data_IF_077644847878
#
_entry.id   IF_077644847878
#
_cell.length_a   1.000
_cell.length_b   1.000
_cell.length_c   1.000
_cell.angle_alpha   90.00
_cell.angle_beta   90.00
_cell.angle_gamma   90.00
#
_symmetry.space_group_name_H-M   'P 1'
#
loop_
_entity.id
_entity.type
_entity.pdbx_description
1 polymer ?
#
# COMPACT_ATOMS: atom_id res chain seq x y z
N UNK A 1 -2.14 10.17 11.20
CA UNK A 1 -3.20 10.94 11.68
C UNK A 1 -3.94 9.77 12.80
N UNK A 2 -3.46 10.14 13.97
CA UNK A 2 -3.97 9.66 15.47
C UNK A 2 -5.62 9.40 15.86
N UNK A 3 -6.42 8.61 15.75
CA UNK A 3 -7.69 7.95 15.83
C UNK A 3 -8.25 8.93 17.20
N UNK A 4 -7.50 9.15 18.32
CA UNK A 4 -8.16 9.85 19.32
C UNK A 4 -8.11 11.33 19.09
N UNK A 5 -7.75 12.22 17.97
CA UNK A 5 -7.84 13.16 17.64
C UNK A 5 -8.57 13.17 16.04
N UNK A 6 -8.98 12.05 15.50
CA UNK A 6 -9.94 12.52 14.21
C UNK A 6 -11.19 13.35 14.77
N UNK A 7 -12.15 12.61 15.58
CA UNK A 7 -13.14 13.59 16.36
C UNK A 7 -13.19 14.16 17.32
N UNK A 8 -13.84 15.85 17.65
CA UNK A 8 -13.99 16.24 18.46
C UNK A 8 -14.70 15.89 19.03
N UNK A 9 -14.62 15.74 20.88
CA UNK A 9 -15.58 15.85 22.03
C UNK A 9 -17.37 16.04 21.28
N UNK A 10 -17.44 17.22 20.66
CA UNK A 10 -18.92 17.82 19.92
C UNK A 10 -19.16 16.51 18.84
N UNK A 11 -18.35 16.16 17.98
CA UNK A 11 -18.29 15.27 16.85
C UNK A 11 -18.85 13.87 17.33
N UNK A 12 -18.03 13.19 18.76
CA UNK A 12 -18.22 11.89 19.44
C UNK A 12 -19.68 12.28 19.98
N UNK A 13 -20.25 13.15 20.22
CA UNK A 13 -21.00 13.27 20.73
C UNK A 13 -22.63 13.31 19.79
N UNK A 14 -22.14 14.12 18.91
CA UNK A 14 -23.32 13.88 17.46
C UNK A 14 -23.10 12.28 16.87
N UNK A 15 -22.13 11.92 16.94
CA UNK A 15 -22.39 10.50 16.10
C UNK A 15 -23.26 9.68 17.40
N UNK A 16 -22.59 9.46 18.57
CA UNK A 16 -23.24 8.93 19.76
C UNK A 16 -24.86 9.12 19.48
N UNK A 17 -25.06 10.64 19.57
CA UNK A 17 -26.66 10.42 19.52
C UNK A 17 -27.45 10.09 18.16
N UNK A 18 -26.61 9.85 16.86
CA UNK A 18 -27.30 9.70 15.76
C UNK A 18 -27.64 7.79 15.70
N UNK A 19 -26.28 7.36 16.46
CA UNK A 19 -26.34 6.09 17.27
C UNK A 19 -27.43 5.69 17.62
N UNK A 20 -27.88 6.22 18.91
CA UNK A 20 -28.66 6.10 19.89
C UNK A 20 -30.14 6.43 19.15
N UNK A 21 -30.43 7.47 18.45
CA UNK A 21 -31.27 7.22 17.28
C UNK A 21 -31.78 6.33 16.83
N UNK A 22 -30.55 5.74 15.78
CA UNK A 22 -31.42 4.31 14.49
C UNK A 22 -31.01 2.92 15.89
N UNK A 23 -30.84 2.77 16.88
CA UNK A 23 -30.88 1.53 17.56
C UNK A 23 -31.96 1.76 18.51
N UNK A 24 -32.63 2.72 18.91
CA UNK A 24 -33.76 3.30 19.21
C UNK A 24 -34.82 2.70 17.70
N UNK A 25 -34.89 2.80 16.89
CA UNK A 25 -35.47 2.17 15.62
C UNK A 25 -35.34 1.13 15.04
N UNK A 26 -34.42 0.13 15.41
CA UNK A 26 -34.05 -1.06 15.28
C UNK A 26 -33.93 -2.10 15.90
N UNK A 27 -33.70 -3.01 16.37
CA UNK A 27 -33.46 -4.56 17.41
C UNK A 27 -32.04 -4.45 16.97
N UNK A 28 -30.81 -3.62 16.39
CA UNK A 28 -29.34 -3.58 16.25
C UNK A 28 -28.58 -2.79 17.11
N UNK A 29 -27.44 -3.55 17.56
CA UNK A 29 -26.36 -2.60 18.13
C UNK A 29 -25.22 -2.08 17.18
N UNK A 30 -24.94 -1.06 17.04
CA UNK A 30 -24.10 -0.44 16.52
C UNK A 30 -22.80 0.42 17.38
N UNK A 31 -22.04 0.00 16.76
CA UNK A 31 -21.06 0.05 17.35
C UNK A 31 -19.88 0.68 16.55
N UNK A 32 -19.28 2.04 16.97
CA UNK A 32 -18.53 3.02 15.95
C UNK A 32 -17.35 2.76 16.37
N UNK A 33 -16.29 2.19 15.88
CA UNK A 33 -14.44 2.48 15.68
C UNK A 33 -14.13 3.09 14.91
N UNK A 34 -13.07 3.73 15.46
CA UNK A 34 -11.88 4.61 14.69
C UNK A 34 -10.79 4.25 15.04
N UNK A 35 -9.72 3.64 13.89
CA UNK A 35 -8.84 3.09 13.99
C UNK A 35 -7.77 4.04 13.51
N UNK A 36 -6.41 4.38 14.58
CA UNK A 36 -5.19 5.17 13.60
C UNK A 36 -4.95 4.86 12.24
N UNK A 37 -4.80 3.97 12.66
CA UNK A 37 -4.39 2.95 11.15
C UNK A 37 -5.44 2.00 10.56
N UNK A 38 -5.84 1.41 9.20
CA UNK A 38 -6.42 0.42 9.01
C UNK A 38 -5.58 -1.19 9.00
N UNK A 39 -4.47 -0.98 9.46
CA UNK A 39 -3.44 -2.38 9.27
C UNK A 39 -3.31 -3.11 7.42
N UNK A 40 -2.37 -2.91 7.70
CA UNK A 40 -1.72 -3.85 6.27
C UNK A 40 -1.79 -3.38 4.85
N UNK A 41 -1.69 -1.99 4.87
CA UNK A 41 -1.16 -1.17 3.77
C UNK A 41 0.52 -1.89 3.18
N UNK A 42 1.20 -2.79 4.19
CA UNK A 42 2.99 -2.96 3.56
C UNK A 42 2.81 -3.98 2.65
N UNK A 43 2.06 -4.34 2.31
CA UNK A 43 1.60 -5.31 0.97
C UNK A 43 1.68 -4.36 -0.47
N UNK A 44 1.44 -3.19 -0.43
CA UNK A 44 1.73 -2.20 -1.72
C UNK A 44 2.79 -1.46 -1.56
N UNK A 45 3.51 -1.65 -0.57
CA UNK A 45 5.03 -1.24 -0.63
C UNK A 45 6.01 -2.14 -1.16
N UNK A 46 5.19 -3.38 -0.62
CA UNK A 46 6.23 -4.47 -1.14
C UNK A 46 5.88 -4.33 -2.65
N UNK A 47 4.74 -4.15 -3.49
CA UNK A 47 4.56 -4.13 -4.92
C UNK A 47 4.94 -2.83 -5.54
N UNK A 48 5.03 -1.53 -4.49
CA UNK A 48 6.02 -0.80 -5.19
C UNK A 48 7.35 -1.05 -5.61
N UNK A 49 8.06 -1.96 -4.47
CA UNK A 49 9.29 -2.38 -4.69
C UNK A 49 9.59 -3.07 -5.78
N UNK A 50 8.98 -3.89 -6.07
CA UNK A 50 9.21 -4.94 -7.31
C UNK A 50 8.65 -4.61 -8.49
N UNK A 51 7.73 -3.63 -8.61
CA UNK A 51 7.38 -2.66 -9.80
C UNK A 51 8.72 -2.27 -10.28
N UNK A 52 9.41 -1.26 -8.94
CA UNK A 52 10.37 -0.34 -9.69
C UNK A 52 11.83 -1.50 -9.55
N UNK A 53 11.86 -2.19 -9.12
CA UNK A 53 13.38 -3.07 -9.50
C UNK A 53 12.88 -3.89 -10.81
N UNK A 54 11.67 -4.25 -11.20
CA UNK A 54 11.12 -4.66 -12.84
C UNK A 54 11.42 -3.30 -13.66
N UNK A 55 12.01 -2.10 -13.35
CA UNK A 55 11.45 -1.23 -14.05
C UNK A 55 13.07 -0.98 -14.42
N UNK A 56 14.05 -0.77 -13.30
CA UNK A 56 15.25 -1.10 -13.20
C UNK A 56 16.05 -1.86 -13.62
N UNK A 57 15.75 -3.37 -13.75
CA UNK A 57 16.32 -4.12 -14.43
C UNK A 57 16.24 -4.05 -16.20
N UNK A 58 15.00 -3.47 -16.96
CA UNK A 58 14.46 -3.69 -17.70
C UNK A 58 15.36 -2.19 -18.17
N UNK A 59 15.54 -1.19 -17.57
CA UNK A 59 16.42 0.08 -18.13
C UNK A 59 17.69 -0.74 -18.14
N UNK A 60 17.98 -1.24 -16.90
CA UNK A 60 19.70 -1.69 -17.42
C UNK A 60 20.17 -2.54 -18.53
N UNK A 61 19.24 -2.93 -18.97
CA UNK A 61 19.16 -4.00 -20.64
C UNK A 61 19.00 -3.02 -21.16
N UNK A 62 17.99 -2.33 -21.65
CA UNK A 62 17.82 -1.15 -22.62
C UNK A 62 19.23 -0.04 -22.40
N UNK A 63 20.00 0.35 -21.65
CA UNK A 63 21.29 1.15 -21.74
C UNK A 63 22.06 0.13 -22.38
N UNK A 64 22.20 -1.14 -22.00
CA UNK A 64 23.30 -2.16 -22.48
C UNK A 64 22.78 -2.57 -23.92
N UNK A 65 21.99 -2.44 -24.45
CA UNK A 65 21.41 -3.07 -25.98
C UNK A 65 21.89 -1.68 -26.64
N UNK A 66 20.94 -0.15 -25.73
CA UNK A 66 21.66 0.88 -27.35
C UNK A 66 23.34 1.16 -26.82
N UNK A 67 23.91 0.94 -26.00
CA UNK A 67 25.66 0.90 -25.80
C UNK A 67 25.76 0.32 -26.55
N UNK A 68 25.27 -0.99 -27.02
CA UNK A 68 26.37 -1.77 -28.07
C UNK A 68 25.89 -1.45 -29.52
N UNK A 69 24.70 -1.08 -29.85
CA UNK A 69 24.23 -1.06 -30.90
C UNK A 69 25.33 0.92 -31.32
N UNK A 70 25.33 1.79 -30.31
CA UNK A 70 26.52 2.64 -30.93
C UNK A 70 27.94 2.45 -31.08
N UNK A 71 28.30 1.04 -30.08
CA UNK A 71 29.57 0.43 -30.58
C UNK A 71 29.38 -0.19 -32.16
N UNK A 72 28.45 -0.69 -32.62
CA UNK A 72 28.58 -0.87 -34.22
C UNK A 72 28.51 -2.87 -34.22
N UNK A 73 28.20 -3.13 -32.84
CA UNK A 73 28.47 -4.66 -32.63
C UNK A 73 26.99 -5.49 -32.27
N UNK A 74 26.90 -6.20 -33.62
CA UNK A 74 25.67 -7.28 -34.04
C UNK A 74 25.59 -8.13 -32.92
N UNK A 75 26.48 -8.66 -32.04
CA UNK A 75 27.00 -9.95 -31.72
C UNK A 75 25.91 -10.46 -30.02
N UNK A 76 26.10 -11.30 -29.34
CA UNK A 76 24.81 -11.12 -28.39
C UNK A 76 25.74 -10.59 -27.12
N UNK A 77 24.44 -10.03 -26.97
CA UNK A 77 24.97 -9.05 -25.61
C UNK A 77 25.24 -9.80 -24.48
N UNK A 78 26.20 -9.85 -23.88
CA UNK A 78 26.82 -10.43 -22.79
C UNK A 78 25.32 -10.17 -21.25
N UNK A 79 24.82 -11.19 -21.29
CA UNK A 79 24.15 -10.93 -20.20
C UNK A 79 24.56 -9.98 -18.72
N UNK A 80 23.72 -9.27 -18.49
CA UNK A 80 23.81 -8.99 -16.94
C UNK A 80 24.31 -10.05 -16.13
N UNK A 81 25.76 -9.86 -15.50
CA UNK A 81 25.84 -11.19 -14.68
C UNK A 81 24.93 -11.42 -13.39
N UNK A 82 24.78 -12.64 -13.40
CA UNK A 82 23.62 -13.20 -12.26
C UNK A 82 23.68 -12.35 -11.07
N UNK A 83 24.94 -12.22 -10.24
CA UNK A 83 25.20 -11.27 -9.13
C UNK A 83 24.67 -10.03 -9.51
N UNK A 84 24.60 -9.18 -10.57
CA UNK A 84 24.19 -8.02 -10.56
C UNK A 84 22.49 -7.41 -11.36
N UNK A 85 22.11 -9.01 -12.03
CA UNK A 85 20.88 -8.81 -11.74
C UNK A 85 20.28 -8.93 -10.31
N UNK A 86 20.39 -9.95 -9.65
CA UNK A 86 20.24 -10.09 -8.57
C UNK A 86 20.31 -8.54 -7.44
N UNK A 87 21.31 -8.38 -7.26
CA UNK A 87 21.65 -6.60 -7.08
C UNK A 87 20.77 -5.73 -7.74
N UNK A 88 20.40 -5.55 -8.99
CA UNK A 88 19.35 -4.57 -9.37
C UNK A 88 17.93 -4.82 -8.92
N UNK A 89 17.73 -6.27 -8.95
CA UNK A 89 16.25 -6.77 -7.71
C UNK A 89 16.18 -6.61 -6.64
N UNK A 90 16.97 -6.75 -5.68
CA UNK A 90 17.08 -6.33 -4.36
C UNK A 90 17.25 -4.80 -4.12
N UNK A 91 18.28 -4.21 -5.15
CA UNK A 91 18.19 -2.57 -4.65
C UNK A 91 17.10 -2.48 -5.02
N UNK A 92 16.66 -2.26 -6.12
CA UNK A 92 15.16 -1.84 -6.73
C UNK A 92 14.16 -1.91 -5.49
N UNK A 93 13.98 -3.49 -4.99
CA UNK A 93 12.63 -3.81 -4.15
C UNK A 93 13.22 -3.06 -3.00
N UNK A 94 13.97 -2.73 -2.03
CA UNK A 94 14.31 -1.90 -0.99
C UNK A 94 14.07 -0.43 -1.23
N UNK A 95 14.89 0.12 -2.44
CA UNK A 95 14.47 1.35 -2.63
C UNK A 95 13.08 1.77 -3.09
N UNK A 96 12.25 1.19 -3.71
CA UNK A 96 10.99 1.07 -3.95
C UNK A 96 10.23 0.74 -2.63
N UNK A 97 10.63 0.08 -1.76
CA UNK A 97 9.67 0.04 -0.33
C UNK A 97 9.93 1.04 0.28
N UNK A 98 10.89 1.68 0.39
CA UNK A 98 11.20 2.89 1.01
C UNK A 98 10.93 4.21 0.81
N UNK A 99 10.70 4.29 -1.07
CA UNK A 99 10.14 5.32 -1.58
C UNK A 99 8.70 5.03 -1.41
N UNK A 100 7.91 4.32 -1.58
CA UNK A 100 6.74 4.21 -1.11
C UNK A 100 5.99 4.82 0.27
N UNK A 101 7.31 4.25 1.45
CA UNK A 101 6.73 4.77 2.93
C UNK A 101 6.74 5.96 3.15
N UNK A 102 7.51 6.56 2.05
CA UNK A 102 7.54 8.61 1.98
C UNK A 102 6.19 9.04 1.49
N UNK A 103 6.32 8.48 0.12
CA UNK A 103 4.69 8.95 -1.06
C UNK A 103 3.49 8.41 -0.80
N UNK A 104 2.74 8.59 0.14
CA UNK A 104 1.49 8.44 0.61
C UNK A 104 0.49 8.26 -0.85
N UNK A 105 0.51 9.17 -1.74
CA UNK A 105 -0.05 8.93 -2.98
C UNK A 105 0.50 7.89 -4.40
N UNK A 106 1.19 7.38 -3.82
CA UNK A 106 2.09 5.99 -4.70
C UNK A 106 1.25 4.80 -4.46
N UNK A 107 0.58 4.76 -3.03
CA UNK A 107 0.14 3.65 -2.05
C UNK A 107 -1.33 3.66 -2.93
N UNK A 108 -2.12 5.02 -2.74
CA UNK A 108 -3.56 5.19 -3.10
C UNK A 108 -3.38 4.24 -5.43
N UNK A 109 -2.57 4.56 -5.63
CA UNK A 109 -2.19 4.41 -7.21
C UNK A 109 -2.33 2.81 -7.53
N UNK A 110 -1.12 2.33 -6.62
CA UNK A 110 -1.25 0.96 -6.31
C UNK A 110 -2.25 0.19 -5.82
N UNK A 111 -2.70 0.61 -5.52
CA UNK A 111 -3.86 -0.09 -4.09
C UNK A 111 -5.30 0.39 -4.51
N UNK A 112 -6.01 -0.67 -5.20
CA UNK A 112 -7.20 -0.23 -6.00
C UNK A 112 -8.24 -0.17 -4.66
N UNK A 113 -9.00 0.82 -4.83
CA UNK A 113 -10.18 0.89 -3.70
C UNK A 113 -11.35 -0.35 -3.48
N UNK A 114 -10.99 -1.10 -4.19
CA UNK A 114 -11.86 -2.48 -3.39
C UNK A 114 -11.32 -3.05 -2.19
N UNK A 115 -9.61 -3.15 -2.27
CA UNK A 115 -9.41 -3.68 -1.11
C UNK A 115 -9.56 -3.43 0.09
N UNK A 116 -9.42 -1.52 0.42
CA UNK A 116 -9.67 -1.47 1.36
C UNK A 116 -10.65 -1.23 2.28
N UNK A 117 -11.92 -1.55 1.48
CA UNK A 117 -13.26 -1.72 1.81
C UNK A 117 -13.31 -2.59 2.22
N UNK A 118 -12.56 -3.90 1.91
CA UNK A 118 -12.68 -5.18 2.45
C UNK A 118 -12.10 -5.84 3.59
N UNK A 119 -10.82 -4.34 3.48
CA UNK A 119 -10.08 -4.32 4.81
C UNK A 119 -10.76 -4.09 5.99
N UNK A 120 -11.66 -3.05 6.01
CA UNK A 120 -12.09 -2.46 6.71
C UNK A 120 -13.79 -2.86 7.20
N UNK A 121 -14.09 -3.82 6.63
CA UNK A 121 -15.05 -4.88 6.67
C UNK A 121 -14.46 -5.73 7.80
N UNK A 122 -13.88 -6.22 7.63
CA UNK A 122 -13.26 -7.22 8.22
C UNK A 122 -12.69 -6.86 9.77
N UNK A 123 -11.67 -5.40 9.54
CA UNK A 123 -11.09 -4.91 10.90
C UNK A 123 -12.86 -4.65 11.64
N UNK A 124 -13.83 -3.54 11.19
CA UNK A 124 -15.05 -3.80 12.02
C UNK A 124 -15.95 -5.50 12.52
N UNK A 125 -15.73 -6.65 11.66
CA UNK A 125 -16.00 -7.48 12.19
C UNK A 125 -15.36 -7.74 13.55
N UNK A 126 -13.83 -7.78 13.13
CA UNK A 126 -12.99 -8.44 14.49
C UNK A 126 -13.29 -7.02 15.52
N UNK A 127 -13.44 -5.98 15.51
CA UNK A 127 -13.90 -5.44 16.44
C UNK A 127 -14.55 -5.29 17.20
N UNK A 128 -16.19 -5.92 16.32
CA UNK A 128 -17.44 -6.28 16.43
C UNK A 128 -17.74 -7.44 18.43
N UNK A 129 -16.20 -8.38 17.04
CA UNK A 129 -15.90 -9.73 17.69
C UNK A 129 -15.20 -9.63 19.52
N UNK A 130 -14.78 -8.38 19.44
CA UNK A 130 -13.63 -8.41 20.58
C UNK A 130 -14.20 -7.69 21.22
N UNK A 131 -15.46 -6.65 21.10
CA UNK A 131 -15.80 -5.73 22.18
C UNK A 131 -17.18 -6.12 23.04
N UNK A 132 -17.20 -7.13 22.32
CA UNK A 132 -18.57 -8.00 23.52
C UNK A 132 -17.93 -8.92 24.22
#
# INVERSE_FOLDING_TARGET
MNASTVLSDEQASQVAEAIGQAEARTSAEIVCAVATESGRYDRSEMLCGVVLAAILLVVAHTIRFFNQLDQGSFEEVPALGPAWQVGILVGGVVIGTVLASYWHGLRQVLVGSGIQREEVDRAATYVFATSG
#
